data_IF_476203013272
#
_entry.id   IF_476203013272
#
_cell.length_a   1.000
_cell.length_b   1.000
_cell.length_c   1.000
_cell.angle_alpha   90.00
_cell.angle_beta   90.00
_cell.angle_gamma   90.00
#
_symmetry.space_group_name_H-M   'P 1'
#
loop_
_entity.id
_entity.type
_entity.pdbx_description
1 polymer ?
#
# COMPACT_ATOMS: atom_id res chain seq x y z
N UNK A 1 -4.13 -2.51 -11.33
CA UNK A 1 -3.71 -2.23 -12.70
C UNK A 1 -3.56 -0.98 -12.51
N UNK A 2 -2.62 -0.04 -13.15
CA UNK A 2 -2.19 1.47 -13.63
C UNK A 2 -3.44 1.87 -14.88
N UNK A 3 -3.79 2.91 -14.39
CA UNK A 3 -4.85 4.01 -15.19
C UNK A 3 -4.51 4.90 -15.63
N UNK A 4 -4.03 5.49 -16.43
CA UNK A 4 -2.73 6.65 -17.09
C UNK A 4 -1.81 6.89 -15.45
N UNK A 5 -2.52 7.91 -14.91
CA UNK A 5 -0.86 8.10 -13.62
C UNK A 5 -2.01 7.61 -12.56
N UNK A 6 -2.53 6.86 -12.16
CA UNK A 6 -3.06 6.35 -11.28
C UNK A 6 -3.11 4.93 -11.01
N UNK A 7 -2.70 4.04 -9.70
CA UNK A 7 -3.35 2.87 -9.37
C UNK A 7 -4.59 2.50 -8.87
N UNK A 8 -4.91 1.42 -9.25
CA UNK A 8 -6.91 0.58 -9.26
C UNK A 8 -6.19 -0.28 -8.78
N UNK A 9 -7.00 -1.03 -7.72
CA UNK A 9 -6.89 -1.68 -6.62
C UNK A 9 -8.21 -2.80 -7.19
N UNK A 10 -7.78 -3.74 -7.82
CA UNK A 10 -8.68 -4.15 -8.74
C UNK A 10 -9.90 -5.40 -7.78
N UNK A 11 -8.88 -5.93 -6.88
CA UNK A 11 -9.42 -7.50 -5.85
C UNK A 11 -8.42 -7.10 -4.95
N UNK A 12 -9.48 -7.12 -3.47
CA UNK A 12 -8.88 -7.80 -2.09
C UNK A 12 -9.43 -9.02 -1.67
N UNK A 13 -8.18 -10.22 -1.29
CA UNK A 13 -8.92 -11.25 -0.93
C UNK A 13 -8.63 -11.17 0.59
N UNK A 14 -8.81 -11.75 1.29
CA UNK A 14 -8.54 -12.47 2.97
C UNK A 14 -8.65 -13.35 3.09
N UNK A 15 -7.98 -14.31 3.82
CA UNK A 15 -8.38 -15.64 5.01
C UNK A 15 -8.03 -15.49 6.43
N UNK A 16 -9.13 -15.70 6.88
CA UNK A 16 -8.81 -15.84 8.25
C UNK A 16 -8.61 -17.03 8.86
N UNK A 17 -7.32 -17.52 10.17
CA UNK A 17 -7.24 -18.66 10.66
C UNK A 17 -8.98 -19.21 11.12
N UNK A 18 -8.80 -20.45 10.81
CA UNK A 18 -8.00 -21.56 10.50
C UNK A 18 -8.15 -21.99 9.08
N UNK A 19 -6.82 -21.97 8.36
CA UNK A 19 -7.08 -22.36 7.29
C UNK A 19 -5.41 -22.92 6.93
N UNK A 20 -5.89 -24.03 6.11
CA UNK A 20 -4.72 -24.54 5.26
C UNK A 20 -3.93 -23.60 4.00
N UNK A 21 -2.47 -23.50 4.28
CA UNK A 21 -1.61 -22.29 3.48
C UNK A 21 -1.62 -22.82 2.00
N UNK A 22 -1.78 -24.29 1.49
CA UNK A 22 -1.65 -24.39 0.39
C UNK A 22 -3.29 -24.21 -0.44
N UNK A 23 -4.47 -24.63 0.53
CA UNK A 23 -5.77 -24.51 -0.48
C UNK A 23 -5.89 -22.52 -0.73
N UNK A 24 -5.45 -21.81 0.07
CA UNK A 24 -5.50 -20.61 0.45
C UNK A 24 -4.83 -19.69 -0.94
N UNK A 25 -3.35 -20.42 -1.01
CA UNK A 25 -2.46 -20.46 -2.04
C UNK A 25 -2.95 -20.90 -3.59
N UNK A 26 -3.84 -22.01 -3.68
CA UNK A 26 -4.44 -22.41 -4.41
C UNK A 26 -5.77 -21.17 -5.37
N UNK A 27 -6.44 -21.03 -4.68
CA UNK A 27 -7.71 -19.99 -4.17
C UNK A 27 -6.92 -18.76 -4.96
N UNK A 28 -6.04 -18.05 -4.29
CA UNK A 28 -5.12 -16.97 -4.93
C UNK A 28 -4.61 -17.22 -5.86
N UNK A 29 -4.13 -18.67 -6.35
CA UNK A 29 -3.62 -18.71 -7.83
C UNK A 29 -4.25 -18.62 -8.56
N UNK A 30 -5.85 -18.73 -8.62
CA UNK A 30 -6.53 -19.26 -9.11
C UNK A 30 -7.17 -18.00 -9.98
N UNK A 31 -7.37 -16.58 -8.89
CA UNK A 31 -7.93 -15.49 -9.02
C UNK A 31 -6.31 -14.41 -10.10
N UNK A 32 -5.69 -14.55 -9.36
CA UNK A 32 -4.66 -14.31 -10.37
C UNK A 32 -4.50 -14.58 -11.84
N UNK A 33 -4.58 -15.74 -11.91
CA UNK A 33 -4.71 -16.33 -12.81
C UNK A 33 -5.68 -15.75 -14.15
N UNK A 34 -7.05 -15.49 -13.29
CA UNK A 34 -7.63 -15.17 -14.28
C UNK A 34 -7.49 -13.61 -14.82
N UNK A 35 -6.78 -12.90 -13.83
CA UNK A 35 -6.42 -11.52 -14.44
C UNK A 35 -4.70 -11.53 -14.80
N UNK A 36 -4.64 -12.76 -15.79
CA UNK A 36 -3.41 -13.20 -16.28
C UNK A 36 -2.11 -12.82 -15.14
N UNK A 37 -2.15 -12.92 -14.08
CA UNK A 37 -1.03 -12.42 -13.53
C UNK A 37 -0.35 -13.72 -13.03
N UNK A 38 1.21 -14.31 -13.64
CA UNK A 38 1.65 -15.50 -13.72
C UNK A 38 2.82 -15.39 -12.21
N UNK A 39 3.15 -14.12 -11.58
CA UNK A 39 3.81 -13.61 -10.37
C UNK A 39 3.55 -12.74 -9.57
N UNK A 40 3.81 -12.82 -8.44
CA UNK A 40 3.38 -11.81 -7.48
C UNK A 40 4.53 -11.54 -6.24
N UNK A 41 4.32 -10.31 -5.66
CA UNK A 41 5.45 -9.74 -4.62
C UNK A 41 5.26 -10.32 -3.77
N UNK A 42 5.51 -10.73 -2.19
CA UNK A 42 5.23 -10.71 -1.30
C UNK A 42 6.03 -11.10 -0.19
N UNK A 43 5.74 -10.86 1.19
CA UNK A 43 6.51 -10.58 2.14
C UNK A 43 7.97 -11.82 2.64
N UNK A 44 8.98 -11.19 3.00
CA UNK A 44 9.97 -12.15 2.71
C UNK A 44 10.09 -12.97 4.05
N UNK A 45 8.35 -13.22 5.07
CA UNK A 45 8.56 -13.83 6.42
C UNK A 45 8.02 -15.47 5.41
N UNK A 46 8.55 -16.10 6.25
CA UNK A 46 8.25 -17.87 5.82
C UNK A 46 8.80 -18.45 4.80
N UNK A 47 10.10 -17.59 4.23
CA UNK A 47 11.29 -18.13 3.72
C UNK A 47 10.84 -18.65 2.42
N UNK A 48 11.54 -19.99 1.69
CA UNK A 48 11.40 -21.12 0.83
C UNK A 48 9.69 -21.17 0.51
N UNK A 49 9.18 -21.68 1.97
CA UNK A 49 7.73 -22.45 2.29
C UNK A 49 6.61 -21.61 1.09
N UNK A 50 6.30 -20.53 0.99
CA UNK A 50 5.11 -19.33 0.53
C UNK A 50 6.03 -19.63 -1.28
N UNK A 51 7.04 -19.49 -2.09
CA UNK A 51 7.41 -19.83 -3.05
C UNK A 51 7.11 -21.28 -3.63
N UNK A 52 7.44 -22.34 -2.55
CA UNK A 52 7.34 -23.78 -3.32
C UNK A 52 5.82 -23.67 -3.08
N UNK A 53 4.86 -23.48 -2.55
CA UNK A 53 3.12 -23.35 -3.08
C UNK A 53 2.79 -22.72 -3.93
N UNK A 54 3.35 -21.19 -4.25
CA UNK A 54 3.03 -20.72 -5.19
C UNK A 54 3.23 -20.82 -7.00
N UNK A 55 5.00 -21.69 -6.92
CA UNK A 55 5.11 -22.35 -7.84
C UNK A 55 4.79 -23.68 -8.00
N UNK A 56 4.01 -24.18 -7.43
CA UNK A 56 3.30 -25.90 -7.74
C UNK A 56 2.01 -25.24 -8.13
N UNK A 57 1.27 -23.91 -8.16
CA UNK A 57 0.09 -23.41 -8.57
C UNK A 57 0.48 -22.72 -9.58
N UNK A 58 1.81 -22.79 -10.35
CA UNK A 58 2.21 -21.36 -11.69
C UNK A 58 2.11 -20.40 -11.45
N UNK A 59 2.23 -19.88 -9.85
CA UNK A 59 2.33 -18.51 -9.62
C UNK A 59 3.97 -17.88 -9.38
N UNK A 60 5.11 -17.55 -9.77
CA UNK A 60 6.31 -17.00 -9.24
C UNK A 60 6.13 -16.13 -8.55
N UNK A 61 6.57 -16.72 -7.09
CA UNK A 61 6.68 -15.93 -5.81
C UNK A 61 7.81 -15.11 -5.45
N UNK A 62 7.91 -13.49 -5.35
CA UNK A 62 8.91 -12.84 -5.15
C UNK A 62 9.16 -11.93 -3.80
N UNK A 63 10.04 -12.20 -3.09
CA UNK A 63 10.35 -11.46 -1.51
C UNK A 63 10.73 -9.98 -1.99
N UNK A 64 9.55 -8.96 -1.40
CA UNK A 64 9.74 -7.55 -1.75
C UNK A 64 10.66 -6.90 -1.07
N UNK A 65 11.57 -6.72 -1.47
CA UNK A 65 12.74 -5.53 -1.20
C UNK A 65 12.36 -4.55 -0.06
N UNK A 66 11.96 -3.59 -0.18
CA UNK A 66 11.06 -3.19 0.08
C UNK A 66 10.93 -3.31 2.10
N UNK A 67 11.13 -2.40 3.08
CA UNK A 67 10.27 -2.61 4.09
C UNK A 67 9.16 -2.54 4.31
N UNK A 68 8.22 -2.60 4.88
CA UNK A 68 6.16 -2.18 5.20
C UNK A 68 6.48 -0.94 5.48
N UNK A 69 7.61 -0.32 6.13
CA UNK A 69 7.44 1.46 6.75
C UNK A 69 7.60 2.15 5.23
N UNK A 70 8.76 1.03 4.41
CA UNK A 70 9.31 2.06 3.46
C UNK A 70 8.21 2.21 2.53
N UNK A 71 7.09 1.23 1.70
CA UNK A 71 5.81 1.32 1.59
C UNK A 71 4.70 1.74 1.87
N UNK A 72 4.79 2.28 3.08
CA UNK A 72 3.65 3.08 3.75
C UNK A 72 3.82 4.34 3.34
N UNK A 73 5.12 4.96 3.21
CA UNK A 73 5.91 5.74 3.72
C UNK A 73 5.59 6.25 1.83
N UNK A 74 6.10 5.52 1.14
CA UNK A 74 5.56 5.61 -0.33
C UNK A 74 4.29 5.90 -0.94
N UNK A 75 3.74 5.05 0.36
CA UNK A 75 2.09 5.14 -0.33
C UNK A 75 1.12 6.47 -0.04
N UNK A 76 1.55 7.18 0.90
CA UNK A 76 1.05 8.22 1.65
C UNK A 76 0.66 9.81 0.43
N UNK A 77 2.37 9.71 -0.28
CA UNK A 77 2.04 10.75 -1.53
C UNK A 77 1.42 10.00 -2.56
N UNK A 78 0.74 9.19 -2.42
CA UNK A 78 0.37 8.73 -4.45
C UNK A 78 -1.59 8.81 -3.25
N UNK A 79 -1.69 8.58 -2.13
CA UNK A 79 -3.07 8.98 -1.66
C UNK A 79 -3.78 10.18 -1.54
N UNK A 80 -2.72 11.17 -0.98
CA UNK A 80 -3.17 12.41 -0.87
C UNK A 80 -2.94 13.27 -2.47
N UNK A 81 -2.26 12.68 -3.12
CA UNK A 81 -2.03 13.29 -4.90
C UNK A 81 -3.34 12.54 -5.50
N UNK A 82 -4.03 12.03 -4.70
CA UNK A 82 -5.36 11.35 -5.54
C UNK A 82 -4.66 9.83 -6.69
N UNK A 83 -3.76 9.53 -6.23
CA UNK A 83 -3.46 8.94 -7.26
C UNK A 83 -3.78 7.47 -7.35
N UNK A 84 -4.27 6.76 -6.40
CA UNK A 84 -5.20 5.83 -6.32
C UNK A 84 -6.77 6.11 -5.82
N UNK A 85 -6.99 4.42 -6.97
CA UNK A 85 -8.42 3.83 -6.63
C UNK A 85 -8.30 2.88 -5.66
N UNK A 86 -8.61 3.22 -4.61
CA UNK A 86 -9.35 2.25 -3.56
C UNK A 86 -10.67 1.36 -3.33
N UNK A 87 -10.80 0.20 -3.42
CA UNK A 87 -12.16 -0.63 -3.36
C UNK A 87 -13.17 -0.29 -2.00
N UNK A 88 -14.26 -0.39 -1.93
CA UNK A 88 -14.72 -0.01 -0.95
C UNK A 88 -14.93 -1.17 0.26
N UNK A 89 -13.69 -1.54 1.21
CA UNK A 89 -13.42 -2.48 1.80
C UNK A 89 -12.89 -2.08 3.13
N UNK A 90 -14.30 -2.22 4.15
CA UNK A 90 -14.49 -0.92 5.36
C UNK A 90 -12.74 -1.76 6.21
N UNK A 91 -12.67 -2.92 6.42
CA UNK A 91 -11.39 -3.40 6.47
C UNK A 91 -10.11 -3.03 5.82
N UNK A 92 -9.70 -3.06 5.26
CA UNK A 92 -8.39 -2.39 4.40
C UNK A 92 -8.65 -0.88 4.84
N UNK A 93 -9.50 -0.02 4.43
CA UNK A 93 -9.86 1.45 4.85
C UNK A 93 -9.49 1.45 6.20
N UNK A 94 -10.27 0.94 7.32
CA UNK A 94 -9.86 1.06 8.93
C UNK A 94 -8.21 0.82 9.00
N UNK A 95 -7.70 -0.59 8.76
CA UNK A 95 -6.05 -0.61 8.42
C UNK A 95 -5.40 0.21 8.01
N UNK A 96 -5.29 0.80 6.89
CA UNK A 96 -4.97 2.03 6.43
C UNK A 96 -4.94 3.34 6.94
N UNK A 97 -5.91 3.69 7.80
CA UNK A 97 -6.77 4.62 9.07
C UNK A 97 -5.59 4.61 10.17
N UNK A 98 -5.65 3.21 10.56
CA UNK A 98 -4.87 3.10 11.55
C UNK A 98 -3.69 2.77 11.97
N UNK A 99 -2.80 3.32 10.58
CA UNK A 99 -1.31 3.34 10.65
C UNK A 99 -0.85 4.56 11.49
N UNK A 100 0.23 3.95 12.59
CA UNK A 100 0.62 5.15 13.36
C UNK A 100 2.33 5.29 12.81
N UNK A 101 2.43 6.39 12.51
CA UNK A 101 4.25 6.82 12.35
C UNK A 101 4.95 6.81 13.76
N UNK A 102 6.09 6.31 14.21
CA UNK A 102 6.92 6.49 15.01
C UNK A 102 8.54 6.32 14.47
N UNK A 103 9.06 7.65 15.23
CA UNK A 103 10.87 7.99 14.63
C UNK A 103 11.37 7.00 15.90
N UNK A 104 11.79 6.10 15.23
CA UNK A 104 12.94 5.24 16.22
C UNK A 104 14.03 6.69 17.02
N UNK A 105 14.73 6.35 17.28
CA UNK A 105 15.85 6.91 18.36
C UNK A 105 17.39 7.11 17.38
N UNK A 106 17.17 6.50 15.84
CA UNK A 106 18.25 6.92 15.49
C UNK A 106 17.77 7.46 14.23
N UNK A 107 16.71 8.15 14.02
CA UNK A 107 15.83 9.11 13.28
C UNK A 107 15.01 8.19 11.94
N UNK A 108 14.97 6.76 12.56
CA UNK A 108 14.38 5.79 11.34
C UNK A 108 12.84 5.55 11.42
N UNK A 109 12.31 6.03 10.68
CA UNK A 109 10.43 5.24 10.21
C UNK A 109 10.14 4.41 10.70
N UNK A 110 9.01 3.90 11.53
CA UNK A 110 8.34 2.94 11.55
C UNK A 110 7.16 3.29 11.72
N UNK A 111 6.51 2.17 10.71
CA UNK A 111 5.03 2.92 10.44
C UNK A 111 4.40 1.53 10.28
N UNK A 112 3.25 1.45 11.11
CA UNK A 112 2.74 -0.03 11.49
C UNK A 112 1.71 0.20 12.36
N UNK A 113 0.60 -0.37 12.44
CA UNK A 113 -0.60 -0.55 13.28
C UNK A 113 -0.82 0.11 14.77
N UNK A 114 -1.53 0.35 15.23
CA UNK A 114 -1.44 1.19 16.92
C UNK A 114 -0.92 -0.38 17.86
N UNK A 115 -0.44 -0.99 18.72
CA UNK A 115 -0.39 -1.96 19.50
C UNK A 115 -1.39 -2.40 20.16
N UNK A 116 -2.27 -3.26 20.27
CA UNK A 116 -3.61 -3.76 20.57
C UNK A 116 -3.79 -5.16 20.09
N UNK A 117 -4.93 -6.01 20.57
CA UNK A 117 -5.47 -7.14 20.52
C UNK A 117 -6.00 -7.66 19.46
N UNK A 118 -6.20 -7.83 18.47
CA UNK A 118 -6.18 -8.11 16.86
C UNK A 118 -6.65 -7.19 16.29
N UNK A 119 -5.48 -5.93 16.08
CA UNK A 119 -4.85 -5.23 15.26
C UNK A 119 -3.87 -5.63 14.52
N UNK A 120 -4.21 -5.64 13.48
CA UNK A 120 -3.31 -5.84 11.89
C UNK A 120 -3.47 -5.26 11.13
N UNK A 121 -2.12 -5.38 10.27
CA UNK A 121 -2.57 -4.49 8.66
C UNK A 121 -1.81 -4.78 7.86
N UNK A 122 -2.10 -6.08 7.42
CA UNK A 122 -2.03 -6.92 6.55
C UNK A 122 -2.12 -6.29 5.46
N UNK A 123 -3.89 -6.13 4.88
CA UNK A 123 -4.58 -5.33 4.15
C UNK A 123 -3.69 -4.57 4.02
N UNK A 124 -3.86 -3.12 4.40
CA UNK A 124 -2.89 -2.32 4.13
C UNK A 124 -1.27 -2.33 3.37
N UNK A 125 -0.75 -2.98 3.98
CA UNK A 125 0.35 -3.50 3.69
C UNK A 125 0.78 -4.11 2.14
N UNK A 126 -0.57 -4.88 1.87
CA UNK A 126 -0.56 -5.69 0.37
C UNK A 126 -1.19 -4.68 -0.56
N UNK A 127 -2.30 -3.71 0.21
CA UNK A 127 -2.56 -2.76 -0.79
C UNK A 127 -1.08 -1.75 -1.36
N UNK A 128 -0.43 -1.29 -0.72
CA UNK A 128 0.35 -0.71 -0.43
C UNK A 128 1.58 -1.07 -1.09
N UNK A 129 2.49 -2.65 -0.75
CA UNK A 129 3.23 -3.22 -1.91
C UNK A 129 2.43 -3.44 -3.57
N UNK A 130 1.38 -3.67 -3.74
CA UNK A 130 0.39 -3.16 -5.32
C UNK A 130 0.71 -2.08 -5.19
N UNK A 131 0.06 -1.23 -4.84
CA UNK A 131 -0.01 0.63 -5.38
C UNK A 131 1.21 0.73 -5.68
N UNK A 132 2.48 0.64 -4.72
CA UNK A 132 4.04 1.11 -4.92
C UNK A 132 4.62 0.24 -6.18
N UNK A 133 4.48 -1.03 -6.43
CA UNK A 133 5.06 -2.00 -7.61
C UNK A 133 4.08 -1.27 -9.15
N UNK A 134 3.11 -0.92 -8.78
CA UNK A 134 2.42 -0.82 -10.32
C UNK A 134 2.22 1.09 -10.36
N UNK A 135 3.13 1.83 -9.43
CA UNK A 135 3.42 3.32 -9.96
C UNK A 135 4.92 3.61 -10.19
N UNK A 136 5.57 2.68 -9.21
CA UNK A 136 7.00 2.86 -8.88
C UNK A 136 7.40 3.95 -7.70
N UNK A 137 8.21 4.30 -7.24
CA UNK A 137 8.38 4.60 -6.34
C UNK A 137 7.70 6.40 -6.52
N UNK A 138 7.25 7.19 -5.47
CA UNK A 138 6.95 8.39 -5.90
C UNK A 138 8.31 9.24 -5.84
N UNK A 139 8.42 9.88 -7.02
CA UNK A 139 9.98 11.05 -7.55
C UNK A 139 9.59 11.53 -6.11
N UNK A 140 10.85 11.34 -5.58
CA UNK A 140 11.37 12.43 -4.21
C UNK A 140 11.32 14.19 -4.94
N UNK A 141 10.75 14.64 -4.15
CA UNK A 141 11.13 16.05 -4.49
C UNK A 141 12.47 16.37 -4.63
N UNK A 142 12.98 16.70 -5.68
CA UNK A 142 14.27 17.10 -5.69
C UNK A 142 14.66 17.93 -4.65
N UNK A 143 15.90 18.11 -3.96
CA UNK A 143 15.96 19.36 -3.00
C UNK A 143 16.45 20.26 -3.04
N UNK A 144 16.59 20.48 -4.36
CA UNK A 144 17.15 21.77 -5.61
C UNK A 144 15.42 22.01 -5.62
N UNK A 145 14.33 21.80 -5.77
CA UNK A 145 12.99 22.20 -6.12
C UNK A 145 12.76 23.38 -5.26
N UNK A 146 12.92 24.66 -6.11
CA UNK A 146 13.13 25.91 -5.39
C UNK A 146 11.82 26.81 -5.77
N UNK A 147 10.55 26.56 -4.93
CA UNK A 147 9.68 26.90 -5.58
C UNK A 147 9.01 28.63 -5.54
N UNK A 148 9.15 29.45 -6.86
CA UNK A 148 9.14 30.58 -6.90
C UNK A 148 7.94 31.05 -5.98
N UNK A 149 7.01 31.00 -5.79
CA UNK A 149 5.85 31.50 -5.10
C UNK A 149 5.03 30.51 -4.07
N UNK A 150 4.07 31.18 -3.21
CA UNK A 150 3.76 29.79 -2.94
C UNK A 150 2.36 28.98 -3.30
N UNK A 151 1.59 29.19 -4.71
CA UNK A 151 0.95 28.60 -5.51
C UNK A 151 1.78 27.52 -5.89
N UNK A 152 2.50 27.55 -6.98
CA UNK A 152 3.64 27.19 -6.90
C UNK A 152 3.69 25.60 -6.11
N UNK A 153 4.60 25.73 -5.28
CA UNK A 153 4.59 24.84 -3.80
C UNK A 153 3.21 24.43 -3.49
N UNK A 154 2.06 25.19 -3.39
CA UNK A 154 0.51 24.15 -3.66
C UNK A 154 0.69 23.41 -4.63
N UNK A 155 0.91 23.76 -5.78
CA UNK A 155 0.33 22.68 -7.11
C UNK A 155 1.10 21.43 -7.18
N UNK A 156 2.69 22.01 -6.49
CA UNK A 156 3.57 20.65 -6.43
C UNK A 156 3.09 19.83 -5.28
N UNK A 157 2.71 19.85 -4.37
CA UNK A 157 1.90 19.44 -3.06
C UNK A 157 0.56 18.77 -3.27
N UNK A 158 0.06 19.32 -4.44
CA UNK A 158 -1.38 18.70 -4.47
C UNK A 158 -0.99 17.58 -5.97
N UNK A 159 0.31 17.49 -6.63
CA UNK A 159 0.95 16.50 -7.24
C UNK A 159 1.49 15.57 -6.86
N UNK A 160 2.66 16.15 -5.88
CA UNK A 160 2.93 14.88 -6.09
C UNK A 160 3.01 14.43 -3.87
N UNK A 161 2.44 15.60 -3.46
CA UNK A 161 2.41 15.41 -1.79
C UNK A 161 3.36 15.91 -0.73
N UNK A 162 2.98 16.04 0.21
CA UNK A 162 3.73 16.24 1.18
C UNK A 162 5.17 15.87 1.39
N UNK A 163 6.38 16.28 2.19
CA UNK A 163 7.56 16.43 2.30
C UNK A 163 7.52 14.91 3.38
N UNK A 164 8.26 14.32 3.56
CA UNK A 164 8.85 13.51 3.99
C UNK A 164 9.15 14.39 5.88
N UNK A 165 8.31 14.15 6.41
CA UNK A 165 8.73 14.97 8.06
C UNK A 165 7.84 15.92 8.28
N UNK A 166 6.72 16.18 6.82
CA UNK A 166 5.70 17.62 7.86
C UNK A 166 4.38 16.78 8.20
N UNK A 167 4.15 16.62 9.53
CA UNK A 167 2.68 16.23 10.30
C UNK A 167 2.23 15.13 10.26
N UNK A 168 1.90 14.47 11.73
CA UNK A 168 1.60 13.30 11.74
C UNK A 168 -0.08 13.64 11.72
N UNK A 169 -0.82 14.64 11.29
CA UNK A 169 -2.41 14.92 10.45
C UNK A 169 -2.46 14.64 9.54
N UNK A 170 -1.27 14.31 8.18
CA UNK A 170 -1.01 14.19 6.80
C UNK A 170 -2.32 12.75 6.83
N UNK A 171 -2.02 11.34 7.80
CA UNK A 171 -2.57 10.19 8.00
C UNK A 171 -4.48 10.37 7.45
N UNK A 172 -4.83 10.98 8.72
CA UNK A 172 -6.04 11.46 8.93
C UNK A 172 -6.97 12.15 7.70
N UNK A 173 -6.05 13.41 7.14
CA UNK A 173 -6.97 14.02 5.91
C UNK A 173 -6.42 13.07 4.96
N UNK A 174 -5.57 12.24 4.56
CA UNK A 174 -5.22 11.70 3.02
C UNK A 174 -6.44 10.36 2.99
N UNK A 175 -6.70 9.88 4.35
CA UNK A 175 -7.32 8.84 4.73
C UNK A 175 -8.96 9.39 4.20
N UNK A 176 -9.48 10.26 4.94
CA UNK A 176 -10.84 11.37 4.75
C UNK A 176 -10.78 11.70 3.02
N UNK A 177 -9.89 12.12 2.72
CA UNK A 177 -9.87 12.65 1.12
C UNK A 177 -10.18 11.23 0.42
N UNK A 178 -9.82 10.14 0.63
CA UNK A 178 -10.03 8.21 -0.25
C UNK A 178 -11.11 8.14 0.21
N UNK A 179 -11.66 8.46 1.48
CA UNK A 179 -13.00 7.96 1.60
C UNK A 179 -14.34 9.23 1.04
N UNK A 180 -14.37 10.27 0.75
CA UNK A 180 -15.02 11.08 0.37
C UNK A 180 -15.24 10.85 -1.09
N UNK A 181 -13.88 10.15 -1.52
CA UNK A 181 -13.84 9.95 -3.14
C UNK A 181 -14.84 8.39 -3.42
N UNK A 182 -14.92 8.04 -2.56
CA UNK A 182 -15.39 6.46 -2.49
C UNK A 182 -17.16 6.28 -3.54
N UNK A 183 -17.52 6.33 -4.67
CA UNK A 183 -18.76 6.66 -4.99
C UNK A 183 -19.51 5.72 -4.11
N UNK A 184 -21.04 6.10 -3.31
CA UNK A 184 -21.61 4.54 -2.88
C UNK A 184 -22.85 4.40 -4.02
N UNK A 185 -21.79 3.27 -4.26
CA UNK A 185 -22.97 2.93 -5.14
C UNK A 185 -23.84 1.46 -4.12
N UNK A 186 -25.06 1.76 -4.30
CA UNK A 186 -25.92 1.30 -3.33
C UNK A 186 -26.06 -0.05 -4.13
#
# INVERSE_FOLDING_TARGET
HAEKDRAVVDVVRERRPKFSPSDVALQFSQVLKSYGIGKVTGDRWGGEFPREIFRANGIAYEPCERTKSDLYGDLLPIINSGRVVLLDNKRMVAQLAGLERRVSRTGKDNISHAPGPGRCDDLANCVAGAVVTVLGKSRPIPDDAVFGNAGQRTRYLELHGPRPGEEESIWDQAVAAAQSKIPHYW
#
